data_IF_788979881171
#
_entry.id   IF_788979881171
#
_cell.length_a   1.000
_cell.length_b   1.000
_cell.length_c   1.000
_cell.angle_alpha   90.00
_cell.angle_beta   90.00
_cell.angle_gamma   90.00
#
_symmetry.space_group_name_H-M   'P 1'
#
loop_
_entity.id
_entity.type
_entity.pdbx_description
1 polymer ?
#
# COMPACT_ATOMS: atom_id res chain seq x y z
N UNK A 1 18.87 -4.10 -30.34
CA UNK A 1 18.09 -3.51 -31.36
C UNK A 1 18.23 -2.15 -30.91
N UNK A 2 18.09 -1.13 -31.04
CA UNK A 2 18.06 0.69 -30.75
C UNK A 2 16.81 0.90 -30.78
N UNK A 3 16.83 1.72 -29.62
CA UNK A 3 15.31 2.50 -29.22
C UNK A 3 16.13 3.86 -29.09
N UNK A 4 15.12 4.58 -29.78
CA UNK A 4 15.26 5.98 -29.19
C UNK A 4 14.13 7.00 -28.44
N UNK A 5 14.92 7.55 -27.62
CA UNK A 5 14.01 8.16 -26.52
C UNK A 5 14.28 9.77 -26.45
N UNK A 6 12.73 10.74 -25.89
CA UNK A 6 13.46 11.82 -25.83
C UNK A 6 14.18 12.07 -24.88
N UNK A 7 14.86 13.26 -24.42
CA UNK A 7 15.44 14.16 -23.54
C UNK A 7 14.65 14.80 -22.21
N UNK A 8 13.27 14.94 -22.91
CA UNK A 8 12.27 15.39 -21.61
C UNK A 8 12.00 14.56 -20.17
N UNK A 9 11.83 15.11 -19.28
CA UNK A 9 11.51 14.70 -17.73
C UNK A 9 10.56 13.13 -17.74
N UNK A 10 9.56 13.46 -18.55
CA UNK A 10 8.24 12.35 -18.87
C UNK A 10 9.11 12.07 -20.22
N UNK A 11 9.80 11.19 -20.15
CA UNK A 11 10.31 10.95 -21.76
C UNK A 11 9.27 9.77 -22.49
N UNK A 12 9.50 9.80 -24.24
CA UNK A 12 8.61 9.47 -24.83
C UNK A 12 9.98 8.42 -25.87
N UNK A 13 9.60 7.05 -26.28
CA UNK A 13 10.33 6.46 -27.31
C UNK A 13 9.44 7.28 -28.51
N UNK A 14 10.74 7.60 -29.16
CA UNK A 14 10.34 8.43 -30.25
C UNK A 14 10.17 6.95 -32.09
N UNK A 15 11.06 6.40 -31.53
CA UNK A 15 11.46 5.40 -32.86
C UNK A 15 12.13 3.98 -32.33
N UNK A 16 12.28 3.20 -33.08
CA UNK A 16 13.05 2.15 -32.92
C UNK A 16 13.77 1.64 -34.39
N UNK A 17 15.25 0.98 -33.59
CA UNK A 17 15.78 0.37 -35.26
C UNK A 17 16.19 -1.16 -34.91
N UNK A 18 15.50 -2.15 -35.67
CA UNK A 18 15.60 -3.28 -35.68
C UNK A 18 16.47 -3.94 -36.23
N UNK A 19 17.60 -3.28 -36.09
CA UNK A 19 19.13 -4.01 -36.22
C UNK A 19 19.97 -3.53 -35.60
N UNK A 20 21.20 -5.03 -36.04
CA UNK A 20 22.52 -4.58 -35.09
C UNK A 20 23.49 -3.91 -35.73
N UNK A 21 24.56 -3.45 -35.10
CA UNK A 21 25.15 -2.89 -35.11
C UNK A 21 26.02 -2.29 -36.34
N UNK A 22 25.96 -3.71 -36.96
CA UNK A 22 27.14 -3.97 -38.47
C UNK A 22 25.89 -3.87 -39.07
N UNK A 23 24.51 -4.31 -39.24
CA UNK A 23 23.95 -3.83 -39.98
C UNK A 23 23.61 -2.15 -40.11
N UNK A 24 23.41 -1.42 -38.98
CA UNK A 24 23.54 0.17 -39.46
C UNK A 24 24.50 0.96 -39.92
N UNK A 25 25.83 -0.17 -39.60
CA UNK A 25 26.65 0.83 -40.24
C UNK A 25 26.38 0.28 -42.02
N UNK A 26 26.03 -0.88 -42.30
CA UNK A 26 26.27 -1.15 -43.69
C UNK A 26 25.14 -0.72 -44.38
N UNK A 27 23.53 -0.39 -43.86
CA UNK A 27 22.58 -0.16 -44.40
C UNK A 27 22.46 1.74 -44.32
N UNK A 28 22.50 1.74 -43.20
CA UNK A 28 22.23 3.07 -42.69
C UNK A 28 23.43 3.94 -42.60
N UNK A 29 24.75 3.59 -43.02
CA UNK A 29 26.25 4.40 -42.81
C UNK A 29 26.23 5.07 -41.83
N UNK A 30 25.75 4.31 -40.71
CA UNK A 30 26.21 4.40 -38.98
C UNK A 30 24.89 5.55 -38.62
N UNK A 31 24.38 6.23 -39.21
CA UNK A 31 23.43 6.81 -39.26
C UNK A 31 22.54 5.96 -38.49
N UNK A 32 21.68 6.09 -37.49
CA UNK A 32 20.67 5.67 -36.40
C UNK A 32 19.46 6.37 -36.86
N UNK A 33 19.16 8.21 -37.24
CA UNK A 33 18.13 9.11 -37.16
C UNK A 33 18.44 8.83 -39.32
N UNK A 34 18.63 8.34 -40.00
CA UNK A 34 18.44 8.51 -41.20
C UNK A 34 16.60 8.58 -42.05
N UNK A 35 15.94 7.78 -41.37
CA UNK A 35 14.84 8.15 -41.53
C UNK A 35 14.24 8.87 -40.92
N UNK A 36 14.48 9.97 -39.98
CA UNK A 36 13.63 10.71 -38.98
C UNK A 36 14.71 12.10 -38.65
N UNK A 37 15.15 12.84 -40.33
CA UNK A 37 15.87 14.04 -39.77
C UNK A 37 15.20 15.28 -39.15
N UNK A 38 14.25 15.19 -39.49
CA UNK A 38 12.99 16.44 -38.21
C UNK A 38 13.78 16.15 -37.28
N UNK A 39 14.31 14.73 -36.74
CA UNK A 39 14.88 15.17 -35.09
C UNK A 39 16.02 15.79 -34.59
N UNK A 40 15.85 16.68 -33.73
CA UNK A 40 16.84 16.99 -32.95
C UNK A 40 17.86 16.06 -32.21
N UNK A 41 19.04 15.63 -33.10
CA UNK A 41 19.66 14.31 -32.05
C UNK A 41 20.44 15.04 -30.96
N UNK A 42 20.47 16.24 -30.78
CA UNK A 42 21.06 16.83 -29.03
C UNK A 42 19.65 16.28 -28.26
N UNK A 43 18.80 16.42 -28.64
CA UNK A 43 17.70 15.99 -27.96
C UNK A 43 16.91 14.99 -27.23
N UNK A 44 17.74 14.03 -28.13
CA UNK A 44 17.56 12.23 -28.16
C UNK A 44 18.30 11.62 -27.14
N UNK A 45 18.12 10.34 -27.27
CA UNK A 45 18.93 9.55 -26.19
C UNK A 45 18.85 7.99 -26.88
N UNK A 46 20.02 7.51 -27.18
CA UNK A 46 19.82 5.76 -28.14
C UNK A 46 20.20 4.85 -27.05
N UNK A 47 18.84 3.86 -26.56
CA UNK A 47 19.36 2.78 -25.88
C UNK A 47 19.21 1.87 -26.65
N UNK A 48 20.68 0.60 -26.55
CA UNK A 48 20.43 -0.70 -27.03
C UNK A 48 19.74 -1.41 -26.38
N UNK A 49 18.18 -1.84 -26.36
CA UNK A 49 17.58 -3.29 -25.81
C UNK A 49 16.47 -3.35 -26.52
N UNK A 50 16.17 -4.68 -26.14
CA UNK A 50 15.22 -4.86 -27.02
C UNK A 50 13.50 -4.92 -26.16
N UNK A 51 13.52 -4.63 -25.06
CA UNK A 51 12.41 -4.38 -24.43
C UNK A 51 12.23 -3.06 -23.88
N UNK A 52 11.15 -2.41 -24.66
CA UNK A 52 10.50 -0.97 -24.22
C UNK A 52 10.59 -0.66 -22.69
N UNK A 53 11.04 0.50 -22.40
CA UNK A 53 10.79 0.88 -20.86
C UNK A 53 9.69 1.51 -20.94
N UNK A 54 8.86 1.35 -19.82
CA UNK A 54 7.33 1.42 -20.35
C UNK A 54 6.49 2.66 -19.75
N UNK A 55 7.61 3.37 -18.61
CA UNK A 55 6.88 4.59 -18.26
C UNK A 55 8.57 5.05 -18.02
N UNK A 56 9.01 6.08 -19.23
CA UNK A 56 10.61 5.94 -19.60
C UNK A 56 10.57 7.25 -19.11
N UNK A 57 11.87 7.74 -18.52
CA UNK A 57 11.74 8.99 -17.81
C UNK A 57 13.79 9.28 -17.60
N UNK A 58 13.43 10.12 -18.13
CA UNK A 58 15.36 10.62 -18.36
C UNK A 58 15.61 11.36 -17.40
N UNK A 59 17.31 10.50 -16.91
CA UNK A 59 17.93 10.76 -15.44
C UNK A 59 18.79 11.48 -16.30
N UNK A 60 18.80 12.74 -16.06
CA UNK A 60 19.66 14.00 -16.61
C UNK A 60 21.17 14.14 -15.95
N UNK A 61 21.13 13.49 -14.48
CA UNK A 61 22.24 13.37 -13.69
C UNK A 61 23.15 11.83 -14.12
N UNK A 62 22.84 10.90 -14.50
CA UNK A 62 23.00 9.94 -15.44
C UNK A 62 23.25 9.26 -16.88
N UNK A 63 22.64 10.65 -17.07
CA UNK A 63 22.54 10.68 -19.00
C UNK A 63 21.81 9.08 -19.53
N UNK A 64 21.04 8.50 -18.88
CA UNK A 64 20.10 7.64 -19.09
C UNK A 64 19.11 7.57 -19.20
N UNK A 65 18.14 6.61 -19.73
CA UNK A 65 16.60 6.48 -19.78
C UNK A 65 16.46 4.97 -18.49
N UNK A 66 15.54 5.47 -17.85
CA UNK A 66 15.24 4.49 -16.79
C UNK A 66 13.69 4.48 -16.81
N UNK A 67 13.32 3.24 -15.87
CA UNK A 67 11.86 3.33 -15.44
C UNK A 67 11.72 4.58 -14.48
N UNK A 68 10.33 4.83 -14.30
CA UNK A 68 10.04 6.02 -13.34
C UNK A 68 9.76 4.87 -11.70
N UNK A 69 10.11 5.52 -10.88
CA UNK A 69 9.78 4.97 -9.63
C UNK A 69 8.25 5.20 -9.00
N UNK A 70 7.63 4.40 -8.31
CA UNK A 70 6.02 4.35 -8.05
C UNK A 70 6.03 6.18 -7.86
N UNK A 71 6.47 6.93 -7.12
CA UNK A 71 6.50 8.06 -6.32
C UNK A 71 6.60 9.11 -7.57
N UNK A 72 7.44 8.91 -8.65
CA UNK A 72 7.61 9.65 -10.14
C UNK A 72 6.15 9.34 -10.86
N UNK A 73 5.42 8.43 -10.62
CA UNK A 73 4.22 7.53 -11.61
C UNK A 73 3.41 8.52 -10.63
N UNK A 74 3.35 8.82 -9.36
CA UNK A 74 2.41 9.35 -8.97
C UNK A 74 2.34 10.62 -8.87
N UNK A 75 3.49 10.96 -8.47
CA UNK A 75 3.83 12.69 -9.04
C UNK A 75 3.83 13.50 -10.02
N UNK A 76 4.42 12.54 -11.36
CA UNK A 76 4.42 12.81 -13.02
C UNK A 76 3.51 12.82 -13.68
N UNK A 77 2.74 11.51 -13.53
CA UNK A 77 1.63 11.04 -13.97
C UNK A 77 0.19 11.28 -13.93
N UNK A 78 0.49 11.69 -12.38
CA UNK A 78 -1.19 11.38 -11.53
C UNK A 78 -1.70 10.46 -11.64
N UNK A 79 -0.78 9.17 -11.01
CA UNK A 79 -1.18 7.59 -10.73
C UNK A 79 -1.72 7.67 -9.73
N UNK A 80 -2.94 8.33 -9.21
CA UNK A 80 -2.78 8.23 -7.49
C UNK A 80 -3.83 7.02 -6.86
N UNK A 81 -4.24 6.06 -7.34
CA UNK A 81 -4.51 4.83 -7.78
C UNK A 81 -2.92 4.22 -6.93
N UNK A 82 -1.65 4.52 -7.19
CA UNK A 82 -0.39 3.64 -6.69
C UNK A 82 -0.46 4.04 -5.32
N UNK A 83 -1.19 5.47 -4.33
CA UNK A 83 -1.39 5.76 -2.90
C UNK A 83 -1.79 4.41 -2.01
N UNK A 84 -1.03 3.60 -1.46
CA UNK A 84 -1.54 3.19 -0.23
C UNK A 84 -1.86 3.55 0.92
N UNK A 85 -2.49 3.08 1.75
CA UNK A 85 -3.81 3.86 3.37
C UNK A 85 -2.37 4.53 3.65
N UNK A 86 -3.31 5.64 4.10
CA UNK A 86 -2.04 6.90 4.83
C UNK A 86 -1.93 7.57 4.23
N UNK A 87 -1.44 7.36 3.03
CA UNK A 87 -1.00 8.31 1.78
C UNK A 87 -2.16 9.14 1.18
N UNK A 88 -1.30 10.41 1.01
CA UNK A 88 -2.22 11.85 0.08
C UNK A 88 -1.08 12.54 -0.69
N UNK A 89 -1.23 13.36 -1.13
CA UNK A 89 -0.34 14.42 -1.78
C UNK A 89 -0.88 15.60 -1.46
N UNK A 90 0.07 16.36 -1.11
CA UNK A 90 -0.16 18.12 -0.88
C UNK A 90 1.35 18.02 -1.17
N UNK A 91 1.20 19.91 -1.26
CA UNK A 91 2.16 20.86 -2.33
C UNK A 91 3.20 19.69 -3.09
N UNK A 92 2.72 18.81 -3.82
CA UNK A 92 3.43 18.16 -4.92
C UNK A 92 4.41 17.04 -4.29
N UNK A 93 4.18 16.45 -3.03
CA UNK A 93 5.05 15.89 -2.20
C UNK A 93 3.70 14.71 -1.50
N UNK A 94 4.34 13.52 -1.32
CA UNK A 94 3.87 12.49 -0.84
C UNK A 94 3.62 12.48 0.24
N UNK A 95 2.80 12.65 1.35
CA UNK A 95 2.83 13.08 2.50
C UNK A 95 2.19 11.49 3.30
N UNK A 96 2.12 10.77 4.44
CA UNK A 96 1.70 9.91 4.91
C UNK A 96 1.09 10.37 7.00
N UNK A 97 0.05 10.04 6.88
CA UNK A 97 -0.55 9.71 8.03
C UNK A 97 -0.78 8.23 8.49
N UNK A 98 0.43 7.81 9.52
CA UNK A 98 -0.27 6.69 10.07
C UNK A 98 -0.80 6.21 11.40
N UNK A 99 -1.49 5.43 10.61
CA UNK A 99 -2.63 4.76 11.74
C UNK A 99 -2.14 4.74 13.12
N UNK A 100 -2.94 5.02 13.92
CA UNK A 100 -2.51 5.05 15.37
C UNK A 100 -3.26 3.99 16.30
N UNK A 101 -2.09 3.18 16.46
CA UNK A 101 -2.37 1.48 17.18
C UNK A 101 -3.56 1.71 18.66
N UNK A 102 -3.42 3.04 18.98
CA UNK A 102 -3.80 3.24 20.45
C UNK A 102 -5.56 3.51 20.33
N UNK A 103 -5.77 3.87 18.63
CA UNK A 103 -7.37 3.72 18.55
C UNK A 103 -7.98 1.89 18.51
N UNK A 104 -7.46 1.40 19.01
CA UNK A 104 -8.24 -0.06 18.67
C UNK A 104 -8.89 -0.56 18.01
N UNK A 105 -9.31 -0.06 15.99
CA UNK A 105 -9.63 -0.10 15.62
C UNK A 105 -9.80 -1.45 15.01
N UNK A 106 -11.21 -1.72 14.77
CA UNK A 106 -10.85 -3.31 14.63
C UNK A 106 -11.21 -3.81 12.95
N UNK A 107 -11.08 -2.83 12.39
CA UNK A 107 -10.92 -3.18 10.79
C UNK A 107 -10.14 -1.41 10.54
N UNK A 108 -9.04 -0.93 10.75
CA UNK A 108 -8.88 0.13 10.37
C UNK A 108 -8.61 0.52 8.76
N UNK A 109 -9.39 1.50 8.18
CA UNK A 109 -9.07 1.64 7.09
C UNK A 109 -9.31 3.02 7.04
N UNK A 110 -8.84 3.70 5.79
CA UNK A 110 -8.42 5.26 5.39
C UNK A 110 -9.21 5.78 4.33
N UNK A 111 -9.93 6.64 4.73
CA UNK A 111 -10.63 7.56 3.89
C UNK A 111 -9.42 8.82 3.16
N UNK A 112 -9.54 8.16 1.90
CA UNK A 112 -8.46 9.54 1.32
C UNK A 112 -9.05 10.93 0.94
N UNK A 113 -10.52 10.72 0.79
CA UNK A 113 -10.86 12.01 0.61
C UNK A 113 -11.19 13.15 1.95
N UNK A 114 -11.13 12.57 3.40
CA UNK A 114 -11.19 12.99 4.48
C UNK A 114 -9.83 13.26 5.14
N UNK A 115 -8.82 12.33 4.91
CA UNK A 115 -7.84 12.13 4.89
C UNK A 115 -7.68 11.46 6.40
N UNK A 116 -8.77 10.66 6.90
CA UNK A 116 -9.01 10.44 8.26
C UNK A 116 -8.48 8.89 8.61
N UNK A 117 -8.09 8.30 9.31
CA UNK A 117 -8.19 6.25 9.54
C UNK A 117 -9.85 6.35 10.54
N UNK A 118 -10.57 5.35 9.86
CA UNK A 118 -12.01 5.23 10.57
C UNK A 118 -11.73 3.58 10.58
N UNK A 119 -12.51 2.91 11.63
CA UNK A 119 -12.74 1.47 11.39
C UNK A 119 -14.34 1.44 10.60
N UNK A 120 -14.30 0.62 9.78
CA UNK A 120 -15.04 0.14 8.53
C UNK A 120 -15.94 -1.39 8.91
N UNK A 121 -15.66 -1.49 10.17
CA UNK A 121 -16.11 -2.91 10.94
C UNK A 121 -17.80 -2.57 10.65
N UNK A 122 -18.59 -4.05 10.12
CA UNK A 122 -20.06 -3.93 10.06
C UNK A 122 -20.54 -4.03 11.09
N UNK A 123 -21.51 -3.58 11.85
CA UNK A 123 -22.33 -3.83 13.04
C UNK A 123 -22.85 -5.37 13.14
N UNK A 124 -22.80 -6.14 11.82
CA UNK A 124 -23.30 -7.75 12.08
C UNK A 124 -21.70 -7.81 12.38
N UNK A 125 -20.60 -7.48 11.78
CA UNK A 125 -19.81 -8.54 12.27
C UNK A 125 -19.46 -8.28 13.80
N UNK A 126 -19.16 -6.82 14.34
CA UNK A 126 -19.22 -6.23 15.50
C UNK A 126 -20.22 -7.10 16.35
N UNK A 127 -21.05 -7.59 16.18
CA UNK A 127 -22.14 -8.60 17.25
C UNK A 127 -21.25 -9.79 17.27
N UNK A 128 -21.02 -10.28 15.92
CA UNK A 128 -20.65 -11.46 16.27
C UNK A 128 -19.42 -11.51 17.16
N UNK A 129 -18.62 -10.69 17.15
CA UNK A 129 -17.28 -10.34 17.90
C UNK A 129 -18.26 -10.53 19.06
N UNK A 130 -18.68 -9.99 19.64
CA UNK A 130 -19.35 -9.16 20.65
C UNK A 130 -20.19 -10.89 21.52
N UNK A 131 -20.74 -11.62 20.62
CA UNK A 131 -21.50 -12.78 21.05
C UNK A 131 -20.58 -13.76 21.35
N UNK A 132 -19.42 -14.20 20.71
CA UNK A 132 -17.67 -14.76 20.27
C UNK A 132 -17.40 -14.77 21.97
N UNK A 133 -16.82 -13.16 22.11
CA UNK A 133 -16.39 -13.19 23.48
C UNK A 133 -17.27 -13.19 25.05
N UNK A 134 -18.68 -12.79 24.40
CA UNK A 134 -19.87 -13.31 26.02
C UNK A 134 -19.95 -14.84 26.00
N UNK A 135 -20.12 -15.72 24.93
CA UNK A 135 -19.42 -17.38 24.98
C UNK A 135 -18.12 -17.66 25.60
N UNK A 136 -16.56 -17.18 25.60
CA UNK A 136 -15.76 -17.11 26.06
C UNK A 136 -15.66 -17.17 27.51
N UNK A 137 -16.35 -15.52 28.10
CA UNK A 137 -16.39 -15.17 29.41
C UNK A 137 -17.64 -16.16 30.14
N UNK A 138 -18.64 -16.90 29.48
CA UNK A 138 -19.51 -17.56 30.10
C UNK A 138 -18.46 -18.90 30.81
N UNK A 139 -17.34 -19.69 29.68
CA UNK A 139 -16.64 -20.85 29.65
C UNK A 139 -15.45 -20.12 30.65
N UNK A 140 -15.02 -19.42 30.69
CA UNK A 140 -14.03 -19.05 31.42
C UNK A 140 -14.94 -18.93 33.31
N UNK A 141 -16.21 -18.25 33.40
CA UNK A 141 -16.96 -18.14 34.90
C UNK A 141 -17.23 -19.44 34.92
N UNK A 142 -17.31 -20.75 34.10
CA UNK A 142 -17.70 -21.96 34.40
C UNK A 142 -16.47 -22.42 34.96
N UNK A 143 -15.34 -22.60 34.63
CA UNK A 143 -13.69 -23.33 35.05
C UNK A 143 -13.43 -22.23 35.91
N UNK A 144 -13.93 -21.05 36.57
CA UNK A 144 -13.61 -20.51 37.68
C UNK A 144 -14.27 -21.49 39.09
N UNK A 145 -15.70 -21.62 38.43
CA UNK A 145 -16.43 -22.07 39.46
C UNK A 145 -16.34 -23.71 39.67
N UNK A 146 -15.86 -24.35 38.67
CA UNK A 146 -15.25 -25.64 38.81
C UNK A 146 -14.18 -25.78 40.00
N UNK A 147 -12.84 -24.77 39.38
CA UNK A 147 -11.94 -24.97 40.26
C UNK A 147 -12.02 -24.20 41.54
N UNK A 148 -13.31 -23.39 42.15
CA UNK A 148 -13.16 -22.96 43.48
C UNK A 148 -13.91 -24.27 44.48
N UNK A 149 -14.62 -25.14 43.61
CA UNK A 149 -15.27 -26.61 44.52
C UNK A 149 -14.23 -27.78 44.31
N UNK A 150 -13.36 -27.56 43.51
CA UNK A 150 -12.04 -29.04 43.78
C UNK A 150 -11.23 -28.65 45.43
N UNK A 151 -11.11 -29.80 45.81
CA UNK A 151 -10.83 -30.41 47.36
C UNK A 151 -9.42 -29.71 47.17
N UNK A 152 -8.73 -29.43 46.26
CA UNK A 152 -6.99 -28.97 46.29
C UNK A 152 -7.11 -27.31 46.07
N UNK A 153 -6.24 -26.85 46.87
CA UNK A 153 -5.40 -25.05 46.34
C UNK A 153 -5.50 -24.70 44.96
N UNK A 154 -6.27 -24.21 44.36
CA UNK A 154 -6.19 -23.12 43.30
C UNK A 154 -6.06 -22.21 43.01
N UNK A 155 -5.72 -21.07 43.98
CA UNK A 155 -5.57 -19.79 43.90
C UNK A 155 -5.19 -18.99 42.90
N UNK A 156 -3.65 -19.22 42.63
CA UNK A 156 -3.05 -18.92 41.42
C UNK A 156 -3.96 -18.53 39.96
N UNK A 157 -4.28 -20.40 39.51
CA UNK A 157 -5.12 -20.45 38.55
C UNK A 157 -6.84 -19.67 38.63
N UNK A 158 -7.30 -19.44 39.35
CA UNK A 158 -8.36 -18.80 39.75
C UNK A 158 -7.64 -17.30 39.53
N UNK A 159 -7.19 -16.41 40.11
CA UNK A 159 -6.04 -15.08 39.97
C UNK A 159 -6.34 -14.81 38.40
N UNK A 160 -5.35 -15.53 38.09
CA UNK A 160 -5.22 -15.46 36.60
C UNK A 160 -6.49 -15.40 35.44
N UNK A 161 -7.46 -16.30 36.09
CA UNK A 161 -8.36 -16.19 34.92
C UNK A 161 -9.09 -15.17 35.06
N UNK A 162 -9.42 -14.88 36.63
CA UNK A 162 -10.25 -13.46 37.13
C UNK A 162 -9.00 -11.94 36.52
N UNK A 163 -8.10 -12.33 36.04
CA UNK A 163 -7.51 -10.91 35.19
C UNK A 163 -8.33 -11.24 33.93
N UNK A 164 -8.03 -12.34 32.85
CA UNK A 164 -8.70 -12.67 31.97
C UNK A 164 -10.31 -12.17 31.60
N UNK A 165 -10.77 -12.52 32.72
CA UNK A 165 -12.50 -12.37 32.14
C UNK A 165 -12.19 -10.70 32.99
N UNK A 166 -11.50 -10.33 33.65
CA UNK A 166 -11.89 -8.97 33.68
C UNK A 166 -11.50 -7.69 32.75
N UNK A 167 -10.07 -7.97 31.37
CA UNK A 167 -9.74 -7.93 30.21
C UNK A 167 -10.92 -8.09 29.39
N UNK A 168 -11.42 -9.43 29.57
CA UNK A 168 -12.98 -9.62 28.11
C UNK A 168 -13.85 -8.88 28.43
N UNK A 169 -14.00 -8.50 30.07
CA UNK A 169 -15.49 -7.59 30.16
C UNK A 169 -15.01 -5.96 29.67
N UNK A 170 -13.99 -5.67 29.76
CA UNK A 170 -13.83 -4.11 29.20
C UNK A 170 -14.28 -4.28 27.73
N UNK A 171 -13.58 -5.36 27.56
CA UNK A 171 -13.86 -5.41 25.54
C UNK A 171 -15.54 -5.43 25.19
N UNK A 172 -15.70 -6.37 26.45
CA UNK A 172 -17.26 -6.57 25.82
C UNK A 172 -18.36 -5.24 26.20
N UNK A 173 -17.88 -4.43 26.99
CA UNK A 173 -18.68 -3.15 27.44
C UNK A 173 -17.80 -2.34 26.57
N UNK A 174 -16.77 -1.97 26.24
CA UNK A 174 -16.84 -1.33 24.79
C UNK A 174 -17.26 -1.31 24.07
N UNK A 175 -17.76 -3.14 23.54
CA UNK A 175 -18.12 -2.98 22.06
C UNK A 175 -19.62 -2.59 22.48
N UNK A 176 -20.16 -2.57 23.50
CA UNK A 176 -21.84 -2.18 23.78
C UNK A 176 -22.32 -0.61 23.83
N UNK A 177 -20.83 -0.28 24.09
CA UNK A 177 -21.01 1.69 24.03
C UNK A 177 -20.52 1.65 23.22
N UNK A 178 -19.94 1.26 21.39
CA UNK A 178 -19.71 1.70 20.19
C UNK A 178 -21.02 2.02 19.92
N UNK A 179 -20.96 3.38 19.30
CA UNK A 179 -22.50 3.45 18.32
C UNK A 179 -22.80 2.77 17.05
N UNK A 180 -21.58 2.31 16.65
CA UNK A 180 -22.51 1.69 15.60
C UNK A 180 -23.26 0.37 16.55
N UNK A 181 -23.24 -0.05 17.55
CA UNK A 181 -23.92 -0.96 18.13
C UNK A 181 -25.26 -0.43 18.41
N UNK A 182 -25.62 0.43 18.87
CA UNK A 182 -26.50 1.49 19.34
C UNK A 182 -27.60 1.75 17.79
N UNK A 183 -26.77 2.11 17.11
CA UNK A 183 -27.74 2.58 16.00
C UNK A 183 -28.74 1.20 15.44
N UNK A 184 -30.42 1.44 15.70
CA UNK A 184 -31.18 0.75 15.29
C UNK A 184 -30.80 0.19 13.84
#
# INVERSE_FOLDING_TARGET
MFRVYSKEKISKELFTVNLLQEEVNTVMGGNLFLDHPELNIEDCIVVEKDTAVQNPLYDEAKREIREMTREEKILLLGEEDLLINGEYIENNEIKEIKYDENLKYYRPTWDKKQLIWYDSIKKEELVEIRKNKLLEYASLEKEKSDLENIKFSAIEEIAILEEKMNLLKEEIDKIASDPIYLTK
#
